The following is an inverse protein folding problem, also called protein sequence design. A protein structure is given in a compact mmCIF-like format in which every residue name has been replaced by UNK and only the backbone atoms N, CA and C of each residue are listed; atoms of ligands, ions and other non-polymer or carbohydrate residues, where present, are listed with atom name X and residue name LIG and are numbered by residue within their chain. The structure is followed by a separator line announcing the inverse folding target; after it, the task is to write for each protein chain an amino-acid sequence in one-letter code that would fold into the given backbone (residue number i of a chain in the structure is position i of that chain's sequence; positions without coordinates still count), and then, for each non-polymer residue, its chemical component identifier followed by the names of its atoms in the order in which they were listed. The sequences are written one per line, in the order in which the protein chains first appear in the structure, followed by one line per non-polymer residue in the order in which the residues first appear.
data_IF_429572535969
#
_entry.id   IF_429572535969
#
_cell.length_a   1.000
_cell.length_b   1.000
_cell.length_c   1.000
_cell.angle_alpha   90.00
_cell.angle_beta   90.00
_cell.angle_gamma   90.00
#
_symmetry.space_group_name_H-M   'P 1'
#
loop_
_entity.id
_entity.type
_entity.pdbx_description
1 polymer ?
#
# COMPACT_ATOMS: atom_id res chain seq x y z
N UNK A 1 3.03 19.43 -3.14
CA UNK A 1 4.19 18.07 -3.41
C UNK A 1 4.86 18.64 -2.00
N UNK A 2 5.39 19.83 -1.54
CA UNK A 2 6.17 19.66 -0.50
C UNK A 2 6.23 19.31 0.68
N UNK A 3 5.10 19.28 1.53
CA UNK A 3 4.84 17.92 2.33
C UNK A 3 4.87 16.55 2.03
N UNK A 4 5.18 16.27 1.15
CA UNK A 4 5.12 14.48 0.72
C UNK A 4 6.97 14.28 0.71
N UNK A 5 7.52 15.29 0.19
CA UNK A 5 8.94 15.57 0.20
C UNK A 5 9.46 15.56 1.49
N UNK A 6 9.05 16.04 2.27
CA UNK A 6 9.03 16.92 4.06
C UNK A 6 9.30 15.32 4.59
N UNK A 7 7.95 14.75 4.04
CA UNK A 7 8.20 13.42 4.89
C UNK A 7 9.08 12.06 4.22
N UNK A 8 8.86 12.40 2.68
CA UNK A 8 9.93 11.48 2.24
C UNK A 8 11.58 12.08 2.85
N UNK A 9 11.65 12.84 3.42
CA UNK A 9 13.55 13.12 3.79
C UNK A 9 13.71 12.61 5.37
N UNK A 10 12.40 12.75 5.70
CA UNK A 10 12.14 11.64 7.28
C UNK A 10 12.01 10.51 7.76
N UNK A 11 12.09 9.66 6.28
CA UNK A 11 11.81 8.07 6.56
C UNK A 11 12.42 7.55 7.33
N UNK A 12 11.97 6.38 7.74
CA UNK A 12 13.04 5.21 8.03
C UNK A 12 12.50 4.03 7.45
N UNK A 13 13.18 3.36 7.27
CA UNK A 13 12.82 1.87 6.13
C UNK A 13 11.48 1.10 7.18
N UNK A 14 10.22 1.04 6.70
CA UNK A 14 9.70 0.14 7.60
C UNK A 14 9.80 -1.47 7.07
N UNK A 15 9.50 -2.00 8.23
CA UNK A 15 9.42 -3.56 8.39
C UNK A 15 8.58 -4.26 7.47
N UNK A 16 7.41 -3.98 7.56
CA UNK A 16 6.06 -4.42 6.98
C UNK A 16 5.54 -2.98 5.84
N UNK A 17 4.41 -3.42 5.44
CA UNK A 17 3.66 -3.01 4.04
C UNK A 17 3.06 -2.17 5.14
N UNK A 18 3.00 -0.66 4.91
CA UNK A 18 2.16 0.51 5.49
C UNK A 18 2.10 1.29 4.37
N UNK A 19 0.95 2.33 4.31
CA UNK A 19 1.30 3.92 3.97
C UNK A 19 1.70 5.05 4.67
N UNK A 20 2.75 5.51 4.12
CA UNK A 20 3.49 6.47 5.07
C UNK A 20 2.73 8.15 4.77
N UNK A 21 2.42 8.25 3.50
CA UNK A 21 1.68 9.50 2.86
C UNK A 21 0.26 9.46 2.21
N UNK A 22 -0.91 10.04 2.88
CA UNK A 22 -1.99 10.38 2.20
C UNK A 22 -2.31 11.78 2.12
N UNK A 23 -2.42 12.66 0.97
CA UNK A 23 -2.58 14.00 1.07
C UNK A 23 -3.98 14.25 0.45
N UNK A 24 -4.82 12.94 0.26
CA UNK A 24 -6.33 13.24 -0.48
C UNK A 24 -7.30 13.31 0.94
N UNK A 25 -6.81 13.19 2.22
CA UNK A 25 -7.45 13.71 3.45
C UNK A 25 -7.68 15.02 3.67
N UNK A 26 -7.29 16.02 2.97
CA UNK A 26 -6.97 17.49 3.11
C UNK A 26 -6.23 18.13 4.14
N UNK A 27 -5.63 17.07 4.81
CA UNK A 27 -4.37 17.67 6.18
C UNK A 27 -3.23 18.38 5.25
N UNK A 28 -2.95 17.78 4.19
CA UNK A 28 -1.40 18.29 3.53
C UNK A 28 -1.97 19.10 2.10
N UNK A 29 -2.70 20.72 2.27
CA UNK A 29 -2.85 21.94 1.08
C UNK A 29 -1.45 21.42 0.15
N UNK A 30 -2.10 21.28 -0.91
CA UNK A 30 -1.40 21.30 -2.05
C UNK A 30 -0.81 20.22 -2.20
N UNK A 31 -0.94 18.85 -1.82
CA UNK A 31 -0.47 17.31 -1.51
C UNK A 31 -1.61 16.60 -2.00
N UNK A 32 -2.90 17.29 -2.50
CA UNK A 32 -4.08 16.11 -2.08
C UNK A 32 -4.42 15.50 -3.12
N UNK A 33 -3.47 15.19 -4.51
CA UNK A 33 -3.24 14.03 -5.81
C UNK A 33 -2.26 12.80 -5.02
N UNK A 34 -1.19 13.25 -3.87
CA UNK A 34 -0.03 12.54 -3.63
C UNK A 34 -0.64 10.97 -2.62
N UNK A 35 -0.01 9.72 -2.85
CA UNK A 35 -0.06 9.07 -1.74
C UNK A 35 1.07 8.26 -1.97
N UNK A 36 1.64 8.23 -1.08
CA UNK A 36 3.43 7.15 -1.08
C UNK A 36 2.82 5.98 0.55
N UNK A 37 2.85 4.92 -0.38
CA UNK A 37 2.81 3.65 0.04
C UNK A 37 3.89 2.71 -0.09
N UNK A 38 4.33 1.74 1.34
CA UNK A 38 5.83 1.09 1.06
C UNK A 38 4.74 -0.46 1.21
N UNK A 39 5.61 -1.17 -0.01
CA UNK A 39 5.01 -2.67 0.17
C UNK A 39 6.84 -3.01 -0.35
N UNK A 40 7.37 -3.88 1.25
CA UNK A 40 8.31 -3.93 1.17
C UNK A 40 8.89 -5.21 0.12
N UNK A 41 10.31 -5.32 -0.91
CA UNK A 41 10.50 -3.89 -0.78
C UNK A 41 10.93 -2.84 -1.76
N UNK A 42 9.84 -2.41 -1.95
CA UNK A 42 9.21 -1.41 -3.07
C UNK A 42 8.63 -0.06 -2.71
N UNK A 43 8.64 0.91 -2.80
CA UNK A 43 8.21 2.45 -2.75
C UNK A 43 7.34 2.40 -4.36
N UNK A 44 5.29 2.93 -3.58
CA UNK A 44 4.86 3.13 -4.61
C UNK A 44 4.52 4.51 -4.12
N UNK A 45 4.71 5.41 -5.14
CA UNK A 45 4.32 6.77 -5.28
C UNK A 45 2.33 6.85 -6.01
N UNK A 46 1.85 7.36 -5.65
CA UNK A 46 0.34 7.15 -6.19
C UNK A 46 -0.15 8.49 -6.93
N UNK A 47 -0.08 9.00 -7.67
CA UNK A 47 -0.94 10.47 -7.82
C UNK A 47 -2.45 10.05 -8.76
N UNK A 48 -3.14 11.04 -7.67
CA UNK A 48 -4.54 11.27 -8.61
C UNK A 48 -4.88 12.38 -9.17
N UNK A 49 -3.53 12.70 -10.12
CA UNK A 49 -3.70 14.05 -11.08
C UNK A 49 -2.55 13.78 -11.66
N UNK A 50 -2.31 14.80 -12.94
CA UNK A 50 -1.63 14.97 -13.32
C UNK A 50 -0.25 15.16 -12.90
N UNK A 51 0.88 14.33 -13.41
CA UNK A 51 2.21 14.93 -12.88
C UNK A 51 3.15 15.35 -13.60
N UNK A 52 3.82 16.73 -13.22
CA UNK A 52 4.83 17.29 -14.29
C UNK A 52 6.21 16.36 -13.86
N UNK A 53 7.16 16.23 -15.08
CA UNK A 53 8.92 15.53 -15.19
C UNK A 53 9.24 16.42 -14.06
N UNK A 54 8.95 17.65 -13.39
CA UNK A 54 9.80 18.28 -12.39
C UNK A 54 9.40 17.16 -11.01
N UNK A 55 8.13 17.03 -11.10
CA UNK A 55 7.35 16.33 -9.58
C UNK A 55 8.28 15.50 -9.58
N UNK A 56 8.28 14.11 -10.28
CA UNK A 56 8.84 13.30 -10.61
C UNK A 56 10.45 13.29 -10.02
N UNK A 57 11.02 14.18 -11.05
CA UNK A 57 12.41 14.42 -10.58
C UNK A 57 13.20 14.63 -9.23
N UNK A 58 12.33 15.74 -8.51
CA UNK A 58 12.18 16.25 -6.93
C UNK A 58 11.61 14.98 -6.45
N UNK A 59 10.88 14.42 -6.40
CA UNK A 59 10.29 13.15 -5.40
C UNK A 59 11.71 12.10 -5.54
N UNK A 60 12.03 11.78 -6.42
CA UNK A 60 13.23 10.82 -6.87
C UNK A 60 14.37 11.16 -6.38
N UNK A 61 14.89 12.07 -6.21
CA UNK A 61 16.13 13.17 -5.85
C UNK A 61 15.91 12.90 -4.73
N UNK A 62 15.05 12.94 -3.95
CA UNK A 62 14.91 13.32 -2.34
C UNK A 62 14.68 11.46 -1.79
N UNK A 63 13.83 10.66 -2.12
CA UNK A 63 14.42 9.72 -1.78
C UNK A 63 15.03 9.08 -1.97
N UNK A 64 16.10 9.18 -3.27
CA UNK A 64 17.52 8.13 -3.51
C UNK A 64 18.38 8.93 -2.63
N UNK A 65 18.12 10.22 -2.30
CA UNK A 65 19.18 10.77 -1.30
C UNK A 65 18.94 10.14 0.25
N UNK A 66 17.55 10.30 0.80
CA UNK A 66 17.17 9.51 1.85
C UNK A 66 17.69 8.04 2.12
N UNK A 67 17.46 7.50 0.90
CA UNK A 67 17.76 5.71 1.08
C UNK A 67 19.22 5.32 0.98
N UNK A 68 20.38 6.53 0.43
CA UNK A 68 21.72 6.01 0.63
C UNK A 68 22.22 6.22 2.01
N UNK A 69 20.95 7.18 3.00
CA UNK A 69 21.60 7.74 4.19
C UNK A 69 21.03 6.09 5.36
N UNK A 70 19.77 5.85 4.33
CA UNK A 70 19.25 4.69 5.43
C UNK A 70 19.32 3.09 5.02
N UNK A 71 19.83 3.23 3.84
CA UNK A 71 19.76 1.51 3.18
C UNK A 71 20.95 1.33 2.10
N UNK A 72 21.82 2.01 2.71
CA UNK A 72 23.42 2.70 1.27
C UNK A 72 23.36 0.91 0.79
N UNK A 73 23.29 -0.45 1.36
CA UNK A 73 23.66 -1.31 0.79
C UNK A 73 22.62 -1.95 -0.33
N UNK A 74 21.27 -1.42 -0.47
CA UNK A 74 19.97 -1.95 -0.95
C UNK A 74 19.91 -1.28 -2.05
N UNK A 75 19.08 -1.56 -2.94
CA UNK A 75 18.85 -1.23 -4.57
C UNK A 75 17.77 -0.75 -4.24
N UNK A 76 17.22 0.82 -4.39
CA UNK A 76 15.87 1.22 -4.29
C UNK A 76 15.29 0.97 -5.13
N UNK A 77 14.14 0.25 -5.03
CA UNK A 77 12.89 -0.23 -5.84
C UNK A 77 11.33 1.22 -5.52
N UNK A 78 11.28 1.58 -6.55
CA UNK A 78 10.45 2.24 -6.74
C UNK A 78 9.85 2.73 -7.93
N UNK A 79 7.86 2.59 -7.71
CA UNK A 79 6.96 2.48 -9.05
C UNK A 79 6.37 3.68 -8.49
N UNK A 80 6.17 4.38 -10.02
CA UNK A 80 4.97 5.44 -9.50
C UNK A 80 3.71 4.84 -10.41
N UNK A 81 2.69 4.96 -9.99
CA UNK A 81 1.18 5.41 -10.50
C UNK A 81 0.59 6.17 -10.74
N UNK A 82 -0.32 6.66 -12.07
CA UNK A 82 -1.18 7.81 -11.95
C UNK A 82 -2.00 7.76 -12.37
N UNK A 83 -3.02 7.63 -11.44
CA UNK A 83 -4.62 7.46 -12.01
C UNK A 83 -5.30 8.82 -11.96
N UNK A 84 -5.75 9.02 -13.52
CA UNK A 84 -6.10 10.47 -13.89
C UNK A 84 -7.10 9.99 -15.10
N UNK A 85 -8.44 10.74 -15.18
CA UNK A 85 -9.06 10.70 -16.31
C UNK A 85 -9.37 9.01 -16.65
N UNK A 86 -10.14 8.33 -15.50
CA UNK A 86 -10.10 6.92 -15.61
C UNK A 86 -9.26 6.44 -16.44
N UNK A 87 -7.99 6.61 -16.43
CA UNK A 87 -6.96 5.85 -16.83
C UNK A 87 -5.57 5.54 -15.47
N UNK A 88 -4.76 4.29 -15.51
CA UNK A 88 -4.20 4.18 -14.55
C UNK A 88 -2.88 4.11 -15.54
N UNK A 89 -1.55 4.46 -15.81
CA UNK A 89 -0.25 4.38 -15.87
C UNK A 89 0.32 3.89 -14.89
N UNK A 90 1.38 3.34 -14.71
CA UNK A 90 2.09 2.28 -13.66
C UNK A 90 3.64 2.19 -14.81
N UNK A 91 4.81 3.14 -13.65
CA UNK A 91 6.13 2.87 -14.33
C UNK A 91 7.28 2.62 -13.76
N UNK A 92 7.89 2.22 -14.13
CA UNK A 92 8.93 1.76 -12.70
C UNK A 92 10.11 2.76 -12.70
N UNK A 93 10.53 3.84 -11.13
CA UNK A 93 11.38 4.44 -11.84
C UNK A 93 12.77 4.33 -11.22
N UNK A 94 12.48 2.89 -10.67
CA UNK A 94 13.97 2.83 -9.52
C UNK A 94 14.07 1.04 -9.40
N UNK A 95 15.03 0.68 -10.10
CA UNK A 95 15.03 -1.04 -9.53
C UNK A 95 14.68 -2.55 -10.13
N UNK A 96 13.39 -2.72 -8.98
CA UNK A 96 12.78 -4.08 -9.91
C UNK A 96 11.45 -4.25 -8.79
N UNK A 97 10.46 -4.82 -9.20
CA UNK A 97 9.32 -5.33 -8.79
C UNK A 97 9.80 -6.93 -8.39
N UNK A 98 9.38 -7.35 -7.73
CA UNK A 98 9.17 -8.82 -7.51
C UNK A 98 8.37 -9.36 -8.08
N UNK A 99 8.16 -10.68 -8.75
CA UNK A 99 7.32 -11.36 -9.08
C UNK A 99 7.58 -12.78 -9.01
N UNK A 100 7.14 -13.59 -8.11
CA UNK A 100 6.01 -13.26 -7.20
C UNK A 100 6.52 -12.00 -5.83
N UNK A 101 5.46 -11.20 -5.68
CA UNK A 101 5.40 -10.04 -4.59
C UNK A 101 4.95 -10.26 -3.29
N UNK A 102 5.12 -10.84 -2.32
CA UNK A 102 4.61 -11.23 -0.98
C UNK A 102 5.10 -10.31 0.00
N UNK A 103 4.34 -9.18 0.49
CA UNK A 103 4.40 -8.61 1.40
C UNK A 103 4.10 -9.07 3.02
N UNK A 104 4.20 -8.04 3.96
CA UNK A 104 4.02 -8.42 5.66
C UNK A 104 2.72 -7.34 5.86
N UNK A 105 1.95 -7.78 6.73
CA UNK A 105 1.23 -6.80 7.14
C UNK A 105 0.63 -7.70 8.68
N UNK A 106 0.84 -7.01 10.00
CA UNK A 106 1.21 -8.22 11.20
C UNK A 106 1.74 -9.55 11.07
N UNK A 107 0.94 -10.21 11.17
CA UNK A 107 1.26 -11.84 11.12
C UNK A 107 0.95 -12.66 9.62
N UNK A 108 0.56 -11.53 9.33
CA UNK A 108 -0.20 -11.98 7.93
C UNK A 108 0.25 -11.41 6.76
N UNK A 109 0.44 -12.84 5.51
CA UNK A 109 1.19 -12.13 4.08
C UNK A 109 0.41 -12.20 3.27
N UNK A 110 0.49 -11.33 2.20
CA UNK A 110 -0.32 -11.00 1.01
C UNK A 110 0.53 -11.31 -0.16
N UNK A 111 0.20 -11.29 -1.09
CA UNK A 111 0.72 -11.52 -2.53
C UNK A 111 0.09 -10.20 -2.92
N UNK A 112 0.93 -9.33 -3.66
CA UNK A 112 0.61 -8.26 -4.24
C UNK A 112 1.46 -7.64 -5.65
N UNK A 113 0.29 -6.67 -6.57
CA UNK A 113 0.64 -6.61 -8.26
C UNK A 113 0.55 -5.13 -8.08
N UNK A 114 2.26 -4.68 -8.47
CA UNK A 114 2.36 -3.24 -8.58
C UNK A 114 2.19 -3.02 -9.57
N UNK A 115 2.67 -4.09 -10.53
CA UNK A 115 2.70 -3.41 -11.76
C UNK A 115 1.83 -3.40 -12.61
N UNK A 116 0.81 -4.68 -12.48
CA UNK A 116 -0.47 -5.12 -13.56
C UNK A 116 -1.83 -4.76 -13.05
N UNK A 117 -1.84 -4.07 -12.31
CA UNK A 117 -3.37 -3.30 -11.80
C UNK A 117 -3.44 -2.17 -11.12
N UNK A 118 -4.64 -1.13 -11.12
CA UNK A 118 -5.22 -0.61 -10.16
C UNK A 118 -5.27 -0.52 -8.94
N UNK A 119 -5.35 -2.01 -8.60
CA UNK A 119 -5.80 -2.72 -6.93
C UNK A 119 -4.72 -3.14 -7.23
N UNK A 120 -3.80 -3.14 -5.94
CA UNK A 120 -2.32 -3.97 -5.77
C UNK A 120 -2.74 -5.15 -5.23
N UNK A 121 -3.58 -5.31 -4.59
CA UNK A 121 -4.03 -6.58 -3.60
C UNK A 121 -4.24 -6.94 -2.22
N UNK A 122 -3.93 -5.28 -1.64
CA UNK A 122 -3.54 -5.29 -0.32
C UNK A 122 -3.94 -3.95 -0.49
N UNK A 123 -5.26 -3.23 0.44
CA UNK A 123 -5.35 -1.63 0.81
C UNK A 123 -4.94 -1.53 1.88
N UNK A 124 -3.74 -0.72 1.96
CA UNK A 124 -2.71 -0.21 3.14
C UNK A 124 -3.69 0.61 4.22
N UNK A 125 -4.70 1.56 3.73
CA UNK A 125 -5.58 2.32 4.40
C UNK A 125 -6.66 1.46 5.21
N UNK A 126 -6.35 0.57 4.55
CA UNK A 126 -7.61 -0.37 5.50
C UNK A 126 -6.96 -1.20 7.18
N UNK A 127 -5.66 -0.90 7.09
CA UNK A 127 -4.75 -1.81 8.33
C UNK A 127 -5.64 -1.73 9.59
N UNK A 128 -5.81 -0.01 9.83
CA UNK A 128 -6.31 -0.22 11.58
C UNK A 128 -8.07 -1.03 11.40
N UNK A 129 -8.49 -1.15 10.15
CA UNK A 129 -9.80 -1.74 10.07
C UNK A 129 -9.55 -3.51 10.49
N UNK A 130 -8.47 -3.85 9.59
CA UNK A 130 -8.18 -5.20 9.91
C UNK A 130 -7.45 -5.27 11.02
N UNK A 131 -6.26 -4.47 11.73
CA UNK A 131 -6.15 -4.37 13.35
C UNK A 131 -7.84 -5.00 14.23
N UNK A 132 -8.97 -3.80 13.93
CA UNK A 132 -10.07 -3.95 14.64
C UNK A 132 -10.68 -5.06 14.66
N UNK A 133 -10.39 -5.97 13.52
CA UNK A 133 -11.58 -6.98 13.37
C UNK A 133 -10.70 -8.36 14.01
N UNK A 134 -9.44 -8.02 13.52
CA UNK A 134 -8.55 -9.08 14.43
C UNK A 134 -8.73 -9.16 16.28
N UNK A 135 -8.79 -7.57 16.64
CA UNK A 135 -8.69 -7.63 18.25
C UNK A 135 -10.20 -8.23 18.44
N UNK A 136 -11.04 -7.76 17.61
CA UNK A 136 -12.65 -8.18 18.10
C UNK A 136 -12.89 -9.39 17.92
N UNK A 137 -12.61 -10.31 16.90
CA UNK A 137 -12.91 -12.07 16.37
C UNK A 137 -11.94 -12.64 17.83
N UNK A 138 -11.02 -12.37 18.40
CA UNK A 138 -9.97 -12.42 19.15
C UNK A 138 -10.59 -12.71 20.41
N UNK A 139 -11.73 -11.57 20.74
CA UNK A 139 -12.29 -11.19 22.12
C UNK A 139 -13.46 -12.44 21.65
N UNK A 140 -13.73 -12.82 21.08
CA UNK A 140 -15.17 -13.57 20.99
C UNK A 140 -14.97 -14.53 20.45
N UNK A 141 -13.64 -15.11 20.35
CA UNK A 141 -13.41 -17.02 19.57
C UNK A 141 -14.37 -17.74 19.15
N UNK A 142 -14.67 -18.07 18.06
CA UNK A 142 -15.48 -19.19 17.62
C UNK A 142 -16.95 -18.45 16.88
N UNK A 143 -17.09 -17.19 16.14
CA UNK A 143 -18.02 -16.20 15.78
C UNK A 143 -17.66 -16.61 14.38
N UNK A 144 -18.40 -16.55 13.53
CA UNK A 144 -18.91 -16.70 12.38
C UNK A 144 -18.71 -14.63 11.80
N UNK A 145 -17.80 -14.88 10.51
CA UNK A 145 -17.96 -13.45 9.86
C UNK A 145 -18.46 -13.95 8.53
N UNK A 146 -19.02 -12.67 8.48
CA UNK A 146 -19.44 -11.96 6.80
C UNK A 146 -18.37 -10.88 6.22
N UNK A 147 -17.65 -11.78 5.30
CA UNK A 147 -17.05 -10.59 4.45
C UNK A 147 -17.56 -10.11 3.54
N UNK A 148 -17.99 -8.61 3.45
CA UNK A 148 -19.37 -8.48 1.81
C UNK A 148 -17.81 -7.05 1.36
N UNK A 149 -18.01 -7.42 -0.03
CA UNK A 149 -17.15 -6.68 -0.75
C UNK A 149 -15.34 -7.14 -0.36
N UNK A 150 -15.20 -8.82 -0.41
CA UNK A 150 -14.02 -9.18 0.51
C UNK A 150 -12.90 -8.78 -0.31
N UNK A 151 -12.78 -8.86 -1.88
CA UNK A 151 -11.48 -8.50 -2.87
C UNK A 151 -10.77 -9.82 -2.62
N UNK A 152 -9.56 -9.13 -2.25
CA UNK A 152 -8.59 -10.81 -2.04
C UNK A 152 -8.96 -11.36 -0.73
N UNK A 153 -9.78 -11.05 0.03
CA UNK A 153 -9.89 -11.46 1.50
C UNK A 153 -9.18 -11.14 2.54
N UNK A 154 -8.84 -10.35 2.31
CA UNK A 154 -7.30 -9.78 3.88
C UNK A 154 -7.86 -9.42 4.57
N UNK A 155 -9.29 -9.30 5.10
CA UNK A 155 -10.07 -9.52 6.46
C UNK A 155 -10.69 -10.83 6.63
N UNK A 156 -10.85 -11.27 5.79
CA UNK A 156 -11.11 -12.65 6.07
C UNK A 156 -9.69 -13.05 6.57
N UNK A 157 -8.54 -13.48 6.07
CA UNK A 157 -7.43 -13.90 6.81
C UNK A 157 -7.33 -13.64 8.15
N UNK A 158 -7.27 -12.18 8.89
CA UNK A 158 -7.44 -11.76 10.10
C UNK A 158 -8.24 -12.48 10.57
N UNK A 159 -9.36 -12.49 10.17
CA UNK A 159 -10.55 -13.32 10.88
C UNK A 159 -10.04 -14.49 11.41
N UNK A 160 -9.99 -15.44 10.53
CA UNK A 160 -9.79 -16.72 10.67
C UNK A 160 -8.48 -16.73 11.57
N UNK A 161 -7.33 -15.78 11.29
CA UNK A 161 -6.21 -16.02 12.51
C UNK A 161 -6.34 -15.53 13.97
N UNK A 162 -7.68 -15.01 13.99
CA UNK A 162 -7.86 -14.78 14.83
C UNK A 162 -8.66 -15.58 15.77
N UNK A 163 -9.11 -16.28 15.51
CA UNK A 163 -10.07 -17.54 15.68
C UNK A 163 -11.48 -17.57 15.32
N UNK A 164 -11.89 -16.98 14.16
CA UNK A 164 -13.17 -16.91 13.56
C UNK A 164 -13.25 -18.56 13.13
N UNK A 165 -14.67 -19.50 13.37
CA UNK A 165 -14.93 -20.70 13.02
C UNK A 165 -15.46 -21.17 12.06
N UNK A 166 -15.67 -20.15 11.33
CA UNK A 166 -16.21 -19.46 9.63
C UNK A 166 -15.88 -18.04 9.38
N UNK A 167 -15.84 -18.05 7.80
CA UNK A 167 -15.41 -16.79 7.07
C UNK A 167 -16.42 -17.16 5.85
N UNK A 168 -17.35 -16.52 5.06
CA UNK A 168 -17.69 -16.48 4.15
C UNK A 168 -17.63 -14.97 3.31
N UNK A 169 -17.01 -15.01 2.55
CA UNK A 169 -16.67 -14.34 1.32
C UNK A 169 -17.37 -13.83 0.40
N UNK A 170 -18.26 -12.55 0.05
CA UNK A 170 -19.26 -11.72 -0.74
C UNK A 170 -18.15 -10.75 -1.87
N UNK A 171 -18.48 -11.15 -2.90
CA UNK A 171 -17.34 -10.06 -4.13
C UNK A 171 -18.52 -10.06 -5.53
N UNK A 172 -18.55 -9.34 -5.63
CA UNK A 172 -19.50 -8.99 -7.54
C UNK A 172 -18.21 -9.30 -8.12
N UNK A 173 -16.34 -9.20 -8.28
CA UNK A 173 -15.50 -9.04 -9.02
C UNK A 173 -15.18 -10.72 -9.01
N UNK A 174 -15.49 -11.63 -10.19
CA UNK A 174 -15.14 -12.37 -10.66
C UNK A 174 -13.44 -12.83 -10.66
N UNK A 175 -12.37 -12.12 -10.72
CA UNK A 175 -11.32 -11.94 -10.87
C UNK A 175 -10.67 -11.55 -9.34
N UNK A 176 -11.32 -11.36 -8.18
CA UNK A 176 -10.67 -11.13 -7.06
C UNK A 176 -10.41 -12.44 -6.03
N UNK A 177 -11.02 -13.44 -6.21
CA UNK A 177 -10.39 -15.14 -5.84
C UNK A 177 -8.97 -15.37 -6.39
#
# INVERSE_FOLDING_TARGET
MQALLDTVSRLNVPTQACRLFHGRGGRYPGCEQWSLDFYPPVWLLTSHGEVSPEDITRFQSVLSLRWSEIAPEHILHCVLQVRHANQTRTQLLSGSVPDPHWVLEGASQYQVQLMRSKNHGLFLDMACGRQWVHKHVHSHPGIAVLNLFAYTGAFSVVALQAGASRVVNVDMSAGAS
#
